data_IF_230888777202
#
_entry.id   IF_230888777202
#
_cell.length_a   1.000
_cell.length_b   1.000
_cell.length_c   1.000
_cell.angle_alpha   90.00
_cell.angle_beta   90.00
_cell.angle_gamma   90.00
#
_symmetry.space_group_name_H-M   'P 1'
#
loop_
_entity.id
_entity.type
_entity.pdbx_description
1 polymer ?
#
# COMPACT_ATOMS: atom_id res chain seq x y z
N UNK A 1 -23.22 -53.62 52.13
CA UNK A 1 -23.48 -53.23 51.41
C UNK A 1 -23.01 -51.69 50.54
N UNK A 2 -22.64 -51.99 49.16
CA UNK A 2 -22.03 -50.90 48.37
C UNK A 2 -21.59 -49.43 48.47
N UNK A 3 -19.86 -49.39 48.27
CA UNK A 3 -19.20 -48.67 48.28
C UNK A 3 -19.79 -47.48 46.88
N UNK A 4 -20.00 -46.31 46.88
CA UNK A 4 -19.95 -45.23 45.96
C UNK A 4 -18.67 -44.15 46.10
N UNK A 5 -17.86 -44.23 45.13
CA UNK A 5 -17.08 -42.74 45.09
C UNK A 5 -17.24 -42.25 43.87
N UNK A 6 -17.63 -40.77 43.90
CA UNK A 6 -17.73 -40.42 42.69
C UNK A 6 -16.68 -39.66 42.19
N UNK A 7 -15.92 -39.81 40.91
CA UNK A 7 -14.50 -39.15 40.94
C UNK A 7 -15.51 -38.05 39.55
N UNK A 8 -15.15 -36.76 40.32
CA UNK A 8 -15.38 -35.77 39.46
C UNK A 8 -14.49 -35.09 38.39
N UNK A 9 -14.79 -35.42 37.36
CA UNK A 9 -13.62 -34.84 36.23
C UNK A 9 -13.85 -33.78 35.71
N UNK A 10 -12.65 -32.56 36.24
CA UNK A 10 -12.64 -31.38 35.75
C UNK A 10 -12.38 -31.26 34.62
N UNK A 11 -13.26 -31.08 33.27
CA UNK A 11 -12.76 -30.85 32.01
C UNK A 11 -12.63 -29.19 31.83
N UNK A 12 -11.55 -28.82 32.12
CA UNK A 12 -10.87 -27.55 31.43
C UNK A 12 -10.82 -27.45 29.99
N UNK A 13 -12.29 -26.73 29.84
CA UNK A 13 -12.22 -26.06 28.25
C UNK A 13 -11.27 -25.03 28.10
N UNK A 14 -10.08 -25.28 27.54
CA UNK A 14 -9.33 -25.04 26.88
C UNK A 14 -9.67 -23.93 25.71
N UNK A 15 -10.69 -22.43 26.33
CA UNK A 15 -10.98 -21.87 24.84
C UNK A 15 -9.70 -21.36 24.12
N UNK A 16 -9.93 -21.50 23.07
CA UNK A 16 -8.54 -20.97 21.87
C UNK A 16 -8.95 -19.02 21.76
N UNK A 17 -7.94 -18.62 22.44
CA UNK A 17 -7.65 -17.38 22.11
C UNK A 17 -7.73 -17.18 20.77
N UNK A 18 -8.51 -15.98 19.95
CA UNK A 18 -8.53 -15.79 18.55
C UNK A 18 -7.83 -14.67 19.16
N UNK A 19 -6.52 -14.62 18.39
CA UNK A 19 -5.27 -13.48 17.95
C UNK A 19 -6.42 -12.77 16.79
N UNK A 20 -6.44 -11.70 17.45
CA UNK A 20 -7.53 -10.46 16.54
C UNK A 20 -6.25 -9.41 16.05
N UNK A 21 -5.42 -9.63 14.67
CA UNK A 21 -4.69 -8.92 14.27
C UNK A 21 -5.55 -7.76 13.79
N UNK A 22 -4.68 -6.58 13.91
CA UNK A 22 -5.45 -5.55 13.46
C UNK A 22 -5.19 -5.26 12.04
N UNK A 23 -6.04 -5.28 11.02
CA UNK A 23 -5.93 -4.65 10.00
C UNK A 23 -5.91 -3.41 9.66
N UNK A 24 -5.36 -2.93 8.73
CA UNK A 24 -5.38 -1.07 8.37
C UNK A 24 -5.12 -1.19 6.80
N UNK A 25 -5.97 -0.28 6.51
CA UNK A 25 -5.87 0.03 4.70
C UNK A 25 -5.07 1.44 4.75
N UNK A 26 -4.13 1.12 4.29
CA UNK A 26 -3.38 2.57 3.94
C UNK A 26 -3.98 3.19 2.77
N UNK A 27 -3.95 4.80 2.39
CA UNK A 27 -4.30 5.66 1.21
C UNK A 27 -5.84 5.53 1.09
N UNK A 28 -6.69 4.76 2.01
CA UNK A 28 -7.99 5.33 2.83
C UNK A 28 -8.20 6.14 2.83
N UNK A 29 -9.19 6.89 2.06
CA UNK A 29 -9.68 8.20 2.11
C UNK A 29 -11.05 8.42 2.73
N UNK A 30 -11.48 9.57 3.25
CA UNK A 30 -12.82 10.06 3.55
C UNK A 30 -12.94 11.29 3.09
N UNK A 31 -13.84 11.37 2.13
CA UNK A 31 -14.98 10.33 1.41
C UNK A 31 -13.82 9.71 0.86
N UNK A 32 -14.28 7.97 0.43
CA UNK A 32 -13.86 7.33 -0.72
C UNK A 32 -12.79 7.53 -2.01
N UNK A 33 -12.00 6.91 -1.85
CA UNK A 33 -11.34 6.78 -3.26
C UNK A 33 -12.14 7.57 -4.56
N UNK A 34 -11.62 8.81 -4.72
CA UNK A 34 -12.07 9.66 -5.99
C UNK A 34 -12.44 8.51 -7.24
N UNK A 35 -13.31 8.98 -7.89
CA UNK A 35 -13.40 8.47 -8.91
C UNK A 35 -12.90 8.93 -10.63
N UNK A 36 -12.55 7.92 -11.38
CA UNK A 36 -11.65 8.13 -12.72
C UNK A 36 -12.67 9.36 -13.55
N UNK A 37 -12.01 9.93 -14.00
CA UNK A 37 -13.14 11.24 -15.02
C UNK A 37 -13.22 10.12 -16.05
N UNK A 38 -12.57 8.51 -16.25
CA UNK A 38 -12.84 8.23 -17.84
C UNK A 38 -13.89 7.37 -17.57
N UNK A 39 -14.75 7.20 -18.79
CA UNK A 39 -14.07 7.48 -20.22
C UNK A 39 -14.63 9.18 -20.40
N UNK A 40 -14.58 10.08 -19.90
CA UNK A 40 -15.21 11.34 -20.45
C UNK A 40 -13.77 11.87 -19.90
N UNK A 41 -13.27 13.25 -20.56
CA UNK A 41 -12.09 13.83 -20.56
C UNK A 41 -12.37 15.59 -19.76
N UNK A 42 -10.65 15.58 -19.05
CA UNK A 42 -9.60 14.36 -19.59
C UNK A 42 -9.90 13.41 -18.85
N UNK A 43 -9.31 12.21 -19.89
CA UNK A 43 -9.05 11.07 -18.89
C UNK A 43 -8.01 10.45 -18.74
N UNK A 44 -7.07 10.65 -17.70
CA UNK A 44 -6.19 10.54 -17.57
C UNK A 44 -5.55 8.58 -16.97
N UNK A 45 -4.46 8.44 -17.55
CA UNK A 45 -3.71 6.80 -16.81
C UNK A 45 -2.11 7.83 -16.89
N UNK A 46 -1.60 6.30 -15.76
CA UNK A 46 -0.33 6.76 -15.28
C UNK A 46 0.29 6.11 -16.39
N UNK A 47 1.58 5.70 -17.22
CA UNK A 47 2.16 5.00 -17.65
C UNK A 47 3.84 5.07 -17.14
N UNK A 48 4.25 3.89 -17.44
CA UNK A 48 5.66 3.35 -17.03
C UNK A 48 6.11 4.11 -15.91
N UNK A 49 5.76 4.28 -14.29
CA UNK A 49 6.26 4.99 -13.28
C UNK A 49 5.22 4.04 -12.15
N UNK A 50 6.29 4.71 -11.31
CA UNK A 50 5.99 4.39 -9.55
C UNK A 50 5.76 5.82 -8.90
N UNK A 51 4.45 6.04 -7.99
CA UNK A 51 4.31 6.69 -7.59
C UNK A 51 3.79 6.53 -6.54
N UNK A 52 3.51 7.72 -5.49
CA UNK A 52 2.67 7.49 -3.91
C UNK A 52 2.22 8.77 -3.54
N UNK A 53 0.93 8.57 -3.11
CA UNK A 53 0.69 10.21 -2.18
C UNK A 53 1.42 10.43 -1.17
N UNK A 54 1.61 11.78 -1.53
CA UNK A 54 2.26 12.27 -0.02
C UNK A 54 1.72 13.04 1.14
N UNK A 55 0.48 14.09 -0.23
CA UNK A 55 -0.84 14.43 0.72
C UNK A 55 -1.89 14.32 0.06
N UNK A 56 -3.01 13.65 0.57
CA UNK A 56 -4.59 13.08 0.16
C UNK A 56 -5.47 13.99 0.74
N UNK A 57 -7.07 13.66 0.46
CA UNK A 57 -7.72 14.04 1.26
C UNK A 57 -8.32 14.72 2.24
N UNK A 58 -8.51 16.20 2.38
CA UNK A 58 -8.66 16.64 3.27
C UNK A 58 -7.46 17.22 4.07
N UNK A 59 -6.22 17.16 3.07
CA UNK A 59 -4.84 17.19 3.57
C UNK A 59 -4.31 16.34 4.48
N UNK A 60 -5.16 14.99 4.88
CA UNK A 60 -3.90 13.92 4.99
C UNK A 60 -2.81 13.65 4.65
N UNK A 61 -2.03 13.69 5.79
CA UNK A 61 -0.37 13.45 5.08
C UNK A 61 0.24 12.43 5.15
N UNK A 62 0.82 12.19 4.33
CA UNK A 62 1.51 10.52 4.39
C UNK A 62 0.68 9.34 4.25
N UNK A 63 -0.34 9.18 4.00
CA UNK A 63 -1.58 8.38 3.79
C UNK A 63 -0.82 6.85 3.74
N UNK A 64 0.49 6.57 3.18
CA UNK A 64 0.78 5.27 2.54
C UNK A 64 2.16 4.92 3.33
N UNK A 65 2.53 6.11 4.84
CA UNK A 65 3.71 5.84 5.28
C UNK A 65 3.67 4.48 6.19
N UNK A 66 3.75 3.68 6.22
CA UNK A 66 4.45 2.54 7.18
C UNK A 66 4.76 2.90 9.18
N UNK A 67 3.67 3.25 9.87
CA UNK A 67 3.98 3.54 10.99
C UNK A 67 4.69 2.58 12.10
N UNK A 68 4.71 1.70 11.91
CA UNK A 68 5.20 0.13 12.64
C UNK A 68 5.23 -1.10 11.44
N UNK A 69 6.67 -1.43 12.19
CA UNK A 69 6.75 -3.01 11.48
C UNK A 69 5.30 -3.64 11.50
N UNK A 70 5.75 -4.65 10.00
CA UNK A 70 4.21 -5.26 9.54
C UNK A 70 4.76 -5.84 8.40
N UNK A 71 3.11 -5.90 7.48
CA UNK A 71 3.22 -7.18 6.38
C UNK A 71 2.15 -6.13 5.66
N UNK A 72 2.73 -6.46 4.15
CA UNK A 72 1.71 -6.02 3.15
C UNK A 72 1.16 -7.19 2.64
N UNK A 73 0.04 -7.47 2.50
CA UNK A 73 -0.87 -8.97 2.32
C UNK A 73 -1.92 -8.68 0.84
N UNK A 74 -2.48 -7.50 0.49
CA UNK A 74 -3.06 -7.00 -0.60
C UNK A 74 -3.22 -5.91 -1.11
N UNK A 75 -3.66 -5.43 -1.81
CA UNK A 75 -3.99 -4.25 -2.66
C UNK A 75 -5.46 -4.08 -3.13
N UNK A 76 -5.77 -2.44 -3.51
CA UNK A 76 -6.91 -1.96 -4.04
C UNK A 76 -6.39 -1.34 -5.22
N UNK A 77 -6.69 -1.64 -6.09
CA UNK A 77 -6.37 -0.61 -7.38
C UNK A 77 -7.76 -0.05 -8.04
N UNK A 78 -7.90 1.26 -7.97
CA UNK A 78 -9.81 1.64 -8.52
C UNK A 78 -9.08 1.59 -10.10
N UNK A 79 -9.85 1.39 -10.76
CA UNK A 79 -9.67 1.23 -12.53
C UNK A 79 -10.90 2.28 -13.10
N UNK A 80 -10.35 3.32 -13.73
CA UNK A 80 -10.99 4.37 -14.95
C UNK A 80 -12.00 3.47 -15.55
N UNK A 81 -12.68 3.57 -15.83
CA UNK A 81 -13.54 2.87 -17.07
C UNK A 81 -13.38 3.30 -18.98
N UNK A 82 -13.09 2.47 -19.72
CA UNK A 82 -12.36 3.15 -20.91
C UNK A 82 -13.32 2.39 -21.94
N UNK A 83 -13.44 3.45 -23.06
CA UNK A 83 -13.50 2.78 -24.50
C UNK A 83 -12.46 1.83 -24.77
N UNK A 84 -13.36 0.84 -26.07
CA UNK A 84 -12.23 0.22 -26.52
C UNK A 84 -10.93 1.26 -27.78
N UNK A 85 -11.35 2.53 -28.21
CA UNK A 85 -10.63 3.21 -28.50
C UNK A 85 -9.47 3.87 -27.63
N UNK A 86 -10.15 4.06 -26.50
CA UNK A 86 -8.65 4.31 -25.56
C UNK A 86 -8.37 3.11 -25.40
N UNK A 87 -8.49 2.33 -24.85
CA UNK A 87 -7.69 0.83 -24.88
C UNK A 87 -6.08 0.91 -25.53
N UNK A 88 -7.34 0.57 -27.42
CA UNK A 88 -6.18 0.57 -28.35
C UNK A 88 -5.09 1.76 -28.43
N UNK A 89 -5.47 3.26 -27.82
CA UNK A 89 -4.77 3.91 -28.02
C UNK A 89 -3.33 3.71 -27.24
N UNK A 90 -3.54 3.48 -25.42
CA UNK A 90 -3.26 3.11 -24.93
C UNK A 90 -1.94 2.00 -25.47
N UNK A 91 -2.50 0.84 -25.57
CA UNK A 91 -2.02 -0.34 -25.86
C UNK A 91 -0.69 -0.39 -27.10
N UNK A 92 -1.31 0.74 -28.33
CA UNK A 92 -0.60 1.28 -29.12
C UNK A 92 0.58 2.09 -28.76
N UNK A 93 0.69 2.54 -27.13
CA UNK A 93 1.67 3.56 -27.37
C UNK A 93 2.56 3.00 -25.89
N UNK A 94 2.08 2.20 -24.94
CA UNK A 94 2.89 2.23 -23.39
C UNK A 94 2.78 0.38 -23.58
N UNK A 95 3.25 0.08 -24.41
CA UNK A 95 3.62 -1.70 -24.20
C UNK A 95 1.98 -2.32 -23.67
N UNK A 96 1.75 -3.58 -23.21
CA UNK A 96 0.60 -4.21 -23.13
C UNK A 96 1.29 -5.75 -22.17
N UNK A 97 0.30 -6.18 -21.25
CA UNK A 97 -0.84 -5.61 -21.42
C UNK A 97 -0.87 -3.88 -19.98
N UNK A 98 -2.08 -3.86 -20.23
CA UNK A 98 -2.37 -2.84 -18.86
C UNK A 98 -1.82 -3.60 -17.76
N UNK A 99 -0.70 -2.85 -16.78
CA UNK A 99 -0.48 -3.64 -15.45
C UNK A 99 0.40 -2.86 -14.14
N UNK A 100 0.38 -3.72 -13.12
CA UNK A 100 0.26 -2.22 -11.92
C UNK A 100 0.91 -3.86 -10.94
N UNK A 101 1.77 -3.05 -10.14
CA UNK A 101 2.52 -3.66 -8.59
C UNK A 101 2.42 -3.07 -7.76
N UNK A 102 2.25 -3.29 -6.55
CA UNK A 102 2.42 -2.54 -5.51
C UNK A 102 4.36 -2.66 -5.25
N UNK A 103 4.88 -1.77 -4.68
CA UNK A 103 6.23 -1.24 -4.34
C UNK A 103 6.70 -0.89 -3.06
N UNK A 104 7.91 -1.16 -2.54
CA UNK A 104 8.03 -0.74 -0.80
C UNK A 104 9.54 0.27 -1.14
N UNK A 105 9.18 1.27 -0.48
CA UNK A 105 10.11 2.22 -0.37
C UNK A 105 10.85 2.90 0.58
N UNK A 106 12.03 2.92 0.98
CA UNK A 106 12.79 3.86 1.86
C UNK A 106 13.44 5.18 1.66
N UNK A 107 12.89 5.60 2.07
CA UNK A 107 13.03 7.44 1.30
C UNK A 107 14.76 7.51 2.47
N UNK A 108 15.53 8.10 1.23
CA UNK A 108 16.94 8.26 2.23
C UNK A 108 16.71 9.47 3.39
N UNK A 109 17.76 9.54 4.15
CA UNK A 109 17.51 10.12 5.03
C UNK A 109 18.40 11.39 5.61
N UNK A 110 19.48 11.40 5.06
CA UNK A 110 20.42 12.52 4.86
C UNK A 110 20.41 13.03 3.65
N UNK A 111 21.05 14.72 3.44
CA UNK A 111 21.76 14.75 2.22
C UNK A 111 23.09 14.24 1.63
N UNK A 112 23.49 13.87 0.15
CA UNK A 112 22.22 14.52 -0.83
C UNK A 112 21.30 13.64 -1.01
N UNK A 113 20.99 12.88 -0.52
CA UNK A 113 20.27 11.54 -0.80
C UNK A 113 18.68 11.76 -0.49
N UNK A 114 18.49 13.02 0.14
CA UNK A 114 16.90 13.44 0.91
C UNK A 114 15.60 12.89 0.04
N UNK A 115 15.76 12.95 -1.28
CA UNK A 115 15.02 13.26 -2.53
C UNK A 115 14.80 11.68 -3.03
N UNK A 116 15.58 10.73 -2.80
CA UNK A 116 16.16 9.48 -3.21
C UNK A 116 15.09 8.75 -2.50
N UNK A 117 14.79 7.83 -3.24
CA UNK A 117 14.11 6.59 -3.22
C UNK A 117 14.71 5.11 -3.25
N UNK A 118 14.73 4.73 -2.21
CA UNK A 118 14.91 2.73 -2.59
C UNK A 118 14.05 2.16 -2.89
N UNK A 119 14.06 1.43 -3.72
CA UNK A 119 13.33 0.28 -4.16
C UNK A 119 13.49 -1.08 -2.50
N UNK A 120 12.88 -1.42 -1.78
CA UNK A 120 13.18 -2.40 -0.63
C UNK A 120 12.24 -3.62 -1.32
N UNK A 121 11.36 -3.94 -1.85
CA UNK A 121 10.50 -5.04 -2.10
C UNK A 121 9.19 -4.61 -2.86
N UNK A 122 9.29 -5.36 -3.77
CA UNK A 122 7.62 -5.42 -4.96
C UNK A 122 6.96 -6.79 -4.43
N UNK A 123 5.71 -6.46 -4.79
CA UNK A 123 4.97 -7.48 -5.60
C UNK A 123 5.38 -8.23 -6.93
N UNK A 124 4.60 -9.05 -7.56
CA UNK A 124 4.31 -9.84 -8.45
C UNK A 124 3.97 -8.39 -9.74
N UNK A 125 3.40 -8.57 -10.96
CA UNK A 125 2.68 -7.85 -11.30
C UNK A 125 1.53 -8.37 -11.62
N UNK A 126 0.34 -7.94 -12.05
CA UNK A 126 -1.14 -7.69 -12.20
C UNK A 126 -1.12 -7.14 -13.29
N UNK A 127 -1.92 -8.30 -14.11
CA UNK A 127 -2.64 -7.50 -15.32
C UNK A 127 -4.21 -7.08 -15.02
N UNK A 128 -4.56 -5.86 -14.98
CA UNK A 128 -5.52 -5.31 -15.04
C UNK A 128 -6.57 -4.51 -16.23
N UNK A 129 -6.57 -5.24 -17.17
CA UNK A 129 -7.43 -4.95 -18.43
C UNK A 129 -8.93 -5.70 -18.29
N UNK A 130 -8.98 -6.87 -17.79
CA UNK A 130 -10.37 -7.38 -17.53
C UNK A 130 -10.92 -6.55 -16.14
N UNK A 131 -10.48 -5.54 -15.49
CA UNK A 131 -11.09 -5.34 -14.70
C UNK A 131 -10.89 -3.36 -14.55
N UNK A 132 -10.99 -2.90 -15.90
CA UNK A 132 -11.28 -1.43 -15.82
C UNK A 132 -12.69 -0.57 -15.73
N UNK A 133 -13.20 -0.40 -14.75
CA UNK A 133 -13.91 0.23 -14.29
C UNK A 133 -14.36 -0.02 -13.33
N UNK A 134 -13.86 -1.34 -12.33
CA UNK A 134 -14.14 -1.77 -10.93
C UNK A 134 -13.03 -1.44 -10.24
N UNK A 135 -12.87 -2.05 -9.09
CA UNK A 135 -11.85 -1.71 -7.80
C UNK A 135 -10.98 -3.63 -7.49
N UNK A 136 -10.72 -4.06 -8.71
CA UNK A 136 -10.19 -5.18 -8.19
C UNK A 136 -9.16 -5.08 -6.63
N UNK A 137 -9.23 -6.01 -5.85
CA UNK A 137 -8.27 -6.49 -4.77
C UNK A 137 -7.16 -7.69 -5.13
N UNK A 138 -6.15 -7.28 -5.16
CA UNK A 138 -5.15 -8.38 -5.78
C UNK A 138 -4.20 -8.69 -3.91
N UNK A 139 -4.51 -9.98 -3.49
CA UNK A 139 -4.02 -10.81 -2.82
C UNK A 139 -2.61 -10.98 -2.96
N UNK A 140 -1.29 -10.79 -2.51
CA UNK A 140 -0.15 -11.50 -2.61
C UNK A 140 0.34 -12.56 -2.56
N UNK A 141 0.49 -13.14 -3.43
CA UNK A 141 1.55 -14.57 -2.90
C UNK A 141 2.14 -14.72 -2.19
N UNK A 142 3.22 -13.84 -2.14
CA UNK A 142 3.90 -13.70 -0.61
C UNK A 142 4.22 -11.65 -0.12
N UNK A 143 3.64 -11.87 1.29
CA UNK A 143 3.50 -10.77 1.99
C UNK A 143 4.95 -10.20 2.09
N UNK A 144 4.53 -8.70 1.47
CA UNK A 144 5.91 -7.72 1.39
C UNK A 144 6.12 -7.68 3.19
N UNK A 145 6.82 -7.90 3.10
CA UNK A 145 7.65 -7.52 4.54
C UNK A 145 8.04 -5.76 4.89
N UNK A 146 7.59 -4.80 5.75
CA UNK A 146 7.75 -3.69 5.68
C UNK A 146 8.22 -3.15 7.57
N UNK A 147 9.02 -1.72 7.19
CA UNK A 147 9.50 -1.25 8.36
C UNK A 147 8.97 -0.30 8.76
N UNK A 148 9.13 0.05 9.91
CA UNK A 148 8.54 1.88 10.15
C UNK A 148 9.74 2.64 9.19
N UNK A 149 8.33 3.54 8.78
CA UNK A 149 9.20 4.75 7.95
C UNK A 149 9.56 4.31 6.39
N UNK A 150 9.22 2.58 5.86
CA UNK A 150 8.23 2.55 4.30
C UNK A 150 7.06 3.41 4.16
N UNK A 151 7.73 3.58 2.90
CA UNK A 151 6.25 4.26 1.97
C UNK A 151 5.37 2.98 0.84
N UNK A 152 4.63 2.58 0.75
CA UNK A 152 3.86 2.01 -0.12
C UNK A 152 3.94 2.46 -1.46
N UNK A 153 3.71 2.41 -2.39
CA UNK A 153 3.70 3.15 -3.77
C UNK A 153 3.42 2.14 -5.03
N UNK A 154 2.64 2.48 -5.47
CA UNK A 154 1.69 1.82 -6.69
C UNK A 154 2.94 2.02 -8.12
N UNK A 155 3.42 1.07 -8.50
CA UNK A 155 3.93 0.90 -9.82
C UNK A 155 3.09 0.48 -10.99
N UNK A 156 3.32 1.29 -12.06
CA UNK A 156 2.62 0.91 -13.20
C UNK A 156 3.54 0.70 -14.39
N UNK A 157 3.96 -0.83 -14.17
CA UNK A 157 5.40 -1.29 -15.58
C UNK A 157 4.95 -0.74 -17.07
N UNK A 158 3.50 -0.75 -17.50
CA UNK A 158 3.16 -0.53 -18.98
C UNK A 158 2.27 0.60 -18.44
N UNK A 159 0.91 0.33 -18.23
CA UNK A 159 0.05 1.56 -17.95
C UNK A 159 -1.42 1.28 -17.50
N UNK A 160 -2.22 1.93 -17.21
CA UNK A 160 -3.35 1.96 -16.08
C UNK A 160 -4.12 2.67 -15.96
N UNK A 161 -5.00 2.74 -16.04
CA UNK A 161 -6.16 3.96 -15.81
C UNK A 161 -6.42 4.49 -14.47
N UNK A 162 -5.44 4.87 -13.39
CA UNK A 162 -5.40 5.03 -11.91
C UNK A 162 -5.46 6.12 -11.82
N UNK A 163 -5.64 7.23 -12.15
CA UNK A 163 -5.66 8.50 -11.83
C UNK A 163 -6.85 9.07 -12.02
N UNK A 164 -7.18 9.85 -11.08
CA UNK A 164 -8.80 10.67 -11.04
C UNK A 164 -8.06 12.79 -11.08
N UNK A 165 -8.51 13.08 -11.56
CA UNK A 165 -8.27 14.65 -11.89
C UNK A 165 -9.73 15.58 -11.12
N UNK A 166 -9.26 16.72 -11.31
CA UNK A 166 -9.59 17.47 -10.52
C UNK A 166 -9.16 17.66 -9.08
N UNK A 167 -8.89 17.18 -8.42
CA UNK A 167 -8.67 17.07 -6.77
C UNK A 167 -8.27 18.58 -6.46
N UNK A 168 -8.09 19.09 -5.03
CA UNK A 168 -7.67 19.87 -4.62
C UNK A 168 -6.17 20.10 -4.91
N UNK A 169 -5.69 21.38 -4.63
CA UNK A 169 -4.65 22.02 -4.97
C UNK A 169 -3.47 21.53 -3.74
N UNK A 170 -4.19 21.17 -2.87
CA UNK A 170 -3.08 21.12 -1.59
C UNK A 170 -2.82 19.62 -1.54
N UNK A 171 -3.61 18.66 -2.18
CA UNK A 171 -3.27 17.40 -2.62
C UNK A 171 -2.48 16.99 -3.31
N UNK A 172 -1.42 16.39 -3.19
CA UNK A 172 -0.29 16.21 -4.28
C UNK A 172 0.53 14.57 -4.08
N UNK A 173 0.35 13.95 -5.80
CA UNK A 173 1.48 12.87 -5.13
C UNK A 173 3.04 13.02 -5.73
N UNK A 174 3.90 12.02 -5.37
CA UNK A 174 5.34 11.92 -6.11
C UNK A 174 5.45 10.75 -7.11
N UNK A 175 6.46 10.87 -7.86
CA UNK A 175 6.70 10.10 -9.28
C UNK A 175 8.16 9.76 -9.15
N UNK A 176 8.74 8.59 -9.67
CA UNK A 176 10.06 8.39 -9.63
C UNK A 176 10.23 8.46 -11.15
N UNK A 177 9.61 10.13 -11.88
CA UNK A 177 10.06 11.03 -12.89
C UNK A 177 11.44 11.40 -12.25
N UNK A 178 12.30 11.35 -13.60
CA UNK A 178 13.46 12.43 -13.30
C UNK A 178 13.19 13.83 -13.21
N UNK A 179 14.32 14.63 -12.72
CA UNK A 179 13.51 15.95 -12.63
C UNK A 179 13.22 16.81 -13.66
N UNK A 180 14.22 16.68 -14.48
CA UNK A 180 14.08 17.14 -15.74
C UNK A 180 12.45 16.87 -16.56
N UNK A 181 12.02 15.46 -16.29
CA UNK A 181 10.40 15.62 -16.70
C UNK A 181 9.63 15.40 -15.99
N UNK A 182 9.98 16.08 -14.97
CA UNK A 182 8.31 16.97 -13.95
C UNK A 182 7.54 17.59 -14.86
N UNK A 183 6.09 17.30 -14.90
CA UNK A 183 5.53 18.45 -15.68
C UNK A 183 5.41 17.95 -17.20
N UNK A 184 6.29 17.16 -17.74
CA UNK A 184 6.10 16.65 -19.14
C UNK A 184 4.63 15.93 -19.37
N UNK A 185 3.83 15.79 -20.43
CA UNK A 185 2.82 15.43 -20.34
C UNK A 185 2.81 13.68 -20.46
N UNK A 186 2.14 13.21 -19.74
CA UNK A 186 2.28 11.87 -19.23
C UNK A 186 2.48 10.74 -19.95
N UNK A 187 1.80 11.24 -20.95
CA UNK A 187 2.16 10.46 -22.47
C UNK A 187 3.66 10.46 -22.88
N UNK A 188 4.17 11.48 -22.93
CA UNK A 188 5.29 11.89 -23.44
C UNK A 188 6.22 11.95 -22.90
N UNK A 189 6.05 11.51 -21.71
CA UNK A 189 7.28 11.25 -20.38
C UNK A 189 7.96 10.03 -20.47
N UNK A 190 9.12 10.25 -20.95
CA UNK A 190 10.48 8.69 -20.40
C UNK A 190 9.88 7.70 -19.89
N UNK A 191 10.14 6.39 -20.28
CA UNK A 191 9.76 5.58 -19.17
C UNK A 191 10.80 5.96 -17.65
N UNK A 192 9.60 5.41 -16.91
CA UNK A 192 10.49 5.81 -15.78
C UNK A 192 9.60 5.17 -13.65
N UNK A 193 9.22 3.99 -14.26
CA UNK A 193 9.04 2.92 -13.59
C UNK A 193 9.99 2.49 -12.48
N UNK A 194 10.09 2.25 -10.92
CA UNK A 194 11.15 2.32 -10.39
C UNK A 194 11.20 0.34 -10.42
N UNK A 195 11.74 -0.42 -10.72
CA UNK A 195 11.55 -1.82 -10.94
C UNK A 195 12.67 -2.88 -10.49
N UNK A 196 13.71 -2.24 -10.45
CA UNK A 196 15.24 -2.88 -9.25
C UNK A 196 14.82 -3.07 -7.99
N UNK A 197 14.50 -4.06 -7.41
CA UNK A 197 15.11 -4.08 -5.64
C UNK A 197 16.09 -3.77 -5.45
N UNK A 198 16.07 -2.98 -4.93
CA UNK A 198 17.87 -2.13 -4.08
C UNK A 198 18.43 -0.95 -4.91
N UNK A 199 17.54 -0.85 -6.23
CA UNK A 199 18.04 0.53 -6.74
C UNK A 199 18.09 2.01 -5.98
N UNK A 200 18.66 2.91 -6.18
CA UNK A 200 18.14 4.10 -6.07
C UNK A 200 17.63 5.17 -6.70
N UNK A 201 16.70 5.76 -6.72
CA UNK A 201 15.89 6.58 -7.95
C UNK A 201 15.39 7.82 -6.98
N UNK A 202 15.59 9.16 -8.02
CA UNK A 202 15.35 10.35 -7.72
C UNK A 202 13.83 10.54 -7.54
N UNK A 203 13.25 11.02 -6.45
CA UNK A 203 11.59 11.26 -6.48
C UNK A 203 11.27 12.99 -6.21
N UNK A 204 12.17 13.96 -7.11
CA UNK A 204 11.40 15.41 -6.69
C UNK A 204 10.28 15.35 -7.26
N UNK A 205 9.82 14.97 -8.45
CA UNK A 205 8.81 15.39 -9.70
C UNK A 205 7.54 15.08 -8.29
N UNK A 206 6.54 16.21 -8.03
CA UNK A 206 5.60 16.38 -7.32
C UNK A 206 4.04 17.14 -8.18
N UNK A 207 3.29 16.28 -8.17
CA UNK A 207 2.04 16.94 -9.27
C UNK A 207 0.91 16.61 -8.42
N UNK A 208 -0.12 18.18 -8.66
CA UNK A 208 -1.14 18.43 -8.09
C UNK A 208 -2.29 18.33 -9.08
N UNK A 209 -3.58 18.21 -7.75
CA UNK A 209 -4.85 18.26 -8.53
C UNK A 209 -5.50 16.75 -9.42
N UNK A 210 -4.25 15.61 -9.27
CA UNK A 210 -4.62 14.18 -9.41
C UNK A 210 -4.54 13.14 -8.33
N UNK A 211 -5.10 12.32 -8.37
CA UNK A 211 -5.10 10.94 -7.19
C UNK A 211 -4.46 10.25 -7.72
N UNK A 212 -4.05 9.11 -7.37
CA UNK A 212 -3.41 7.33 -7.71
C UNK A 212 -4.59 7.32 -7.00
N UNK A 213 -5.29 5.83 -7.55
CA UNK A 213 -6.51 5.40 -7.16
C UNK A 213 -6.01 4.05 -6.82
N UNK A 214 -5.63 3.84 -5.39
CA UNK A 214 -5.08 2.61 -5.07
C UNK A 214 -4.97 2.80 -3.77
N UNK A 215 -5.01 1.66 -2.92
CA UNK A 215 -5.12 1.29 -1.27
C UNK A 215 -4.00 0.75 -0.72
N UNK A 216 -4.02 0.03 0.30
CA UNK A 216 -2.88 -1.16 1.24
C UNK A 216 -3.58 -1.75 2.10
N UNK A 217 -3.61 -3.45 1.86
CA UNK A 217 -3.97 -3.79 3.20
C UNK A 217 -2.61 -4.18 4.09
N UNK A 218 -2.62 -3.33 5.27
CA UNK A 218 -1.25 -3.31 5.79
C UNK A 218 -1.60 -4.05 7.51
N UNK A 219 -1.19 -5.11 7.71
CA UNK A 219 -1.10 -5.93 9.27
C UNK A 219 0.43 -5.24 9.74
N UNK A 220 0.17 -4.75 11.00
CA UNK A 220 0.96 -4.41 11.80
C UNK A 220 1.52 -5.35 12.49
N UNK A 221 2.39 -5.89 12.87
CA UNK A 221 3.27 -6.70 13.57
C UNK A 221 2.91 -6.70 15.27
N UNK A 222 2.00 -7.66 15.58
CA UNK A 222 1.83 -7.72 17.26
C UNK A 222 2.73 -7.06 18.05
N UNK A 223 2.34 -6.15 18.93
CA UNK A 223 3.08 -6.18 20.44
C UNK A 223 3.72 -7.77 21.09
N UNK A 224 4.71 -7.58 21.20
CA UNK A 224 4.40 -8.25 22.43
C UNK A 224 3.96 -8.33 23.80
N UNK A 225 3.07 -8.35 23.85
CA UNK A 225 2.69 -8.28 25.33
C UNK A 225 3.35 -9.80 26.14
N UNK A 226 4.95 -8.52 27.23
CA UNK A 226 5.11 -9.99 27.82
C UNK A 226 4.72 -10.43 28.56
N UNK A 227 5.08 -11.98 28.84
CA UNK A 227 4.54 -12.46 29.72
C UNK A 227 4.11 -12.32 30.85
N UNK A 228 2.46 -12.33 31.04
CA UNK A 228 2.22 -11.97 32.57
C UNK A 228 3.32 -12.53 33.76
N UNK A 229 4.30 -11.23 34.14
CA UNK A 229 5.11 -11.68 35.40
C UNK A 229 3.76 -12.59 36.51
N UNK A 230 4.41 -13.82 36.21
CA UNK A 230 3.83 -14.59 37.60
C UNK A 230 3.83 -14.27 38.79
N UNK A 231 3.06 -13.32 39.71
CA UNK A 231 3.24 -12.79 40.87
C UNK A 231 3.41 -13.82 41.58
N UNK A 232 4.84 -13.92 41.97
CA UNK A 232 5.49 -15.07 43.17
C UNK A 232 4.91 -14.17 44.39
N UNK A 233 4.16 -14.97 44.96
CA UNK A 233 3.40 -14.65 46.04
C UNK A 233 4.43 -14.89 47.77
N UNK A 234 4.46 -13.97 48.19
CA UNK A 234 4.08 -13.90 49.73
C UNK A 234 5.54 -14.51 50.55
N UNK A 235 6.46 -13.50 50.66
CA UNK A 235 7.53 -13.30 52.06
C UNK A 235 6.74 -13.22 53.25
N UNK A 236 6.81 -14.13 54.01
CA UNK A 236 6.45 -14.67 55.51
C UNK A 236 7.26 -13.78 56.18
N UNK A 237 7.15 -13.27 57.52
CA UNK A 237 8.04 -12.70 57.91
C UNK A 237 8.47 -13.63 59.06
N UNK A 238 9.99 -13.73 59.20
CA UNK A 238 10.34 -14.57 60.56
C UNK A 238 10.13 -13.68 61.98
N UNK A 239 10.36 -13.84 63.28
CA UNK A 239 10.29 -12.74 64.30
C UNK A 239 11.44 -12.92 64.63
N UNK A 240 11.57 -12.04 65.33
CA UNK A 240 13.38 -12.31 66.15
C UNK A 240 13.14 -10.92 66.95
#
# INVERSE_FOLDING_TARGET
MKRLLIVLALLALALPVVASGKIVTLGEADPALPTSKCPNDPCLAAYQMTGYQEVADNSKRRPYLIRRNGQIIAFTVKLGKLTQEQIDFFDGRFDTPASVRISILRKGRRKPRLHDHRMVAQSEIFSVEDHFGTAPTFVLDEPLAVKRGNIVALTVPTWAPVLASEQKRSEFWRSSRSRDNCGTAEENAPPSAHTKVGSLRDWRCSYRGERLLYTATYVPANRRTEPAEAGTSGAVPRPR
#
